data_IF_613465749691
#
_entry.id   IF_613465749691
#
_cell.length_a   1.000
_cell.length_b   1.000
_cell.length_c   1.000
_cell.angle_alpha   90.00
_cell.angle_beta   90.00
_cell.angle_gamma   90.00
#
_symmetry.space_group_name_H-M   'P 1'
#
loop_
_entity.id
_entity.type
_entity.pdbx_description
1 polymer ?
#
# COMPACT_ATOMS: atom_id res chain seq x y z
N UNK A 1 47.56 -28.83 -46.63
CA UNK A 1 48.10 -28.13 -45.66
C UNK A 1 46.33 -27.82 -44.81
N UNK A 2 46.57 -28.82 -43.87
CA UNK A 2 45.62 -29.00 -42.47
C UNK A 2 45.63 -27.83 -41.58
N UNK A 3 44.97 -26.78 -41.24
CA UNK A 3 44.81 -26.19 -39.89
C UNK A 3 44.41 -27.33 -39.06
N UNK A 4 45.72 -27.80 -38.03
CA UNK A 4 45.37 -28.42 -36.69
C UNK A 4 44.79 -27.06 -35.73
N UNK A 5 43.78 -27.85 -35.54
CA UNK A 5 42.44 -26.78 -34.69
C UNK A 5 42.89 -27.28 -33.51
N UNK A 6 43.73 -27.03 -32.49
CA UNK A 6 44.35 -27.59 -31.13
C UNK A 6 42.92 -27.65 -30.92
N UNK A 7 42.58 -29.15 -29.99
CA UNK A 7 41.27 -29.40 -29.48
C UNK A 7 41.53 -28.93 -27.90
N UNK A 8 40.66 -27.96 -27.60
CA UNK A 8 40.99 -27.06 -26.11
C UNK A 8 40.00 -28.63 -25.46
N UNK A 9 40.88 -29.34 -24.79
CA UNK A 9 40.13 -30.23 -23.68
C UNK A 9 39.57 -29.20 -22.97
N UNK A 10 38.30 -29.59 -22.17
CA UNK A 10 37.73 -28.96 -21.58
C UNK A 10 38.01 -29.26 -20.12
N UNK A 11 37.92 -27.73 -19.50
CA UNK A 11 38.48 -28.28 -18.23
C UNK A 11 37.62 -28.82 -17.27
N UNK A 12 38.20 -29.45 -16.44
CA UNK A 12 38.15 -30.08 -15.34
C UNK A 12 36.30 -29.77 -14.71
N UNK A 13 36.34 -28.28 -14.92
CA UNK A 13 35.14 -27.57 -14.34
C UNK A 13 34.17 -28.17 -15.50
N UNK A 14 34.21 -27.83 -16.87
CA UNK A 14 33.13 -28.17 -18.18
C UNK A 14 32.68 -30.05 -18.08
N UNK A 15 33.48 -30.75 -17.71
CA UNK A 15 33.56 -32.27 -17.55
C UNK A 15 32.49 -32.30 -16.10
N UNK A 16 32.72 -31.68 -15.42
CA UNK A 16 31.96 -31.66 -13.68
C UNK A 16 30.61 -31.57 -13.83
N UNK A 17 30.51 -30.48 -15.03
CA UNK A 17 29.02 -30.00 -15.30
C UNK A 17 28.38 -30.74 -15.63
N UNK A 18 28.86 -31.01 -16.89
CA UNK A 18 28.10 -32.76 -18.22
C UNK A 18 27.57 -33.68 -17.59
N UNK A 19 28.37 -34.30 -16.27
CA UNK A 19 28.27 -35.54 -15.74
C UNK A 19 27.01 -35.79 -14.27
N UNK A 20 26.52 -34.18 -14.06
CA UNK A 20 25.21 -34.74 -13.06
C UNK A 20 26.07 -35.07 -11.71
N UNK A 21 27.30 -34.38 -11.21
CA UNK A 21 27.93 -35.03 -10.68
C UNK A 21 27.80 -34.04 -8.93
N UNK A 22 26.56 -34.19 -8.37
CA UNK A 22 25.93 -33.70 -6.93
C UNK A 22 27.07 -33.79 -6.04
N UNK A 23 27.48 -32.79 -5.60
CA UNK A 23 29.19 -32.51 -4.87
C UNK A 23 27.91 -32.59 -3.48
N UNK A 24 29.23 -33.22 -2.49
CA UNK A 24 28.72 -33.45 -1.15
C UNK A 24 28.16 -32.16 -0.47
N UNK A 25 27.32 -32.28 0.33
CA UNK A 25 26.58 -31.12 1.28
C UNK A 25 27.29 -30.72 1.92
N UNK A 26 27.96 -29.22 1.80
CA UNK A 26 29.37 -28.96 2.64
C UNK A 26 28.37 -28.44 4.01
N UNK A 27 28.87 -28.09 5.30
CA UNK A 27 28.05 -27.31 5.67
C UNK A 27 28.38 -25.97 6.02
N UNK A 28 27.49 -24.94 5.87
CA UNK A 28 28.09 -23.42 5.36
C UNK A 28 28.18 -22.93 6.71
N UNK A 29 29.32 -22.72 6.18
CA UNK A 29 30.39 -21.51 7.21
C UNK A 29 29.82 -19.86 6.59
N UNK A 30 29.67 -19.20 8.46
CA UNK A 30 28.71 -17.77 8.26
C UNK A 30 30.11 -17.05 6.83
N UNK A 31 31.13 -17.30 6.85
CA UNK A 31 31.92 -16.04 5.84
C UNK A 31 31.34 -16.80 4.60
N UNK A 32 31.23 -17.86 4.03
CA UNK A 32 31.01 -18.25 3.12
C UNK A 32 29.67 -17.53 2.63
N UNK A 33 28.06 -17.36 3.80
CA UNK A 33 27.17 -16.74 3.57
C UNK A 33 27.84 -14.97 3.09
N UNK A 34 28.68 -14.42 4.00
CA UNK A 34 29.28 -12.84 3.43
C UNK A 34 29.66 -12.71 1.95
N UNK A 35 30.38 -14.10 1.74
CA UNK A 35 31.14 -14.07 0.19
C UNK A 35 30.12 -13.49 -1.13
N UNK A 36 28.92 -14.39 -0.78
CA UNK A 36 27.86 -14.27 -1.75
C UNK A 36 27.12 -12.89 -1.86
N UNK A 37 26.53 -12.32 -0.38
CA UNK A 37 26.11 -11.62 0.30
C UNK A 37 26.69 -10.00 -0.50
N UNK A 38 28.30 -10.32 -0.46
CA UNK A 38 29.44 -9.44 -0.65
C UNK A 38 28.99 -9.14 -2.57
N UNK A 39 28.74 -10.22 -2.74
CA UNK A 39 29.10 -10.43 -4.58
C UNK A 39 27.84 -10.11 -5.18
N UNK A 40 26.88 -9.77 -4.56
CA UNK A 40 25.26 -9.75 -4.30
C UNK A 40 25.47 -7.48 -4.86
N UNK A 41 26.11 -7.31 -3.53
CA UNK A 41 25.93 -5.97 -3.26
C UNK A 41 26.68 -5.05 -4.14
N UNK A 42 28.25 -5.61 -4.66
CA UNK A 42 29.17 -5.17 -5.68
C UNK A 42 28.70 -5.17 -6.92
N UNK A 43 27.29 -5.89 -7.29
CA UNK A 43 26.63 -6.40 -8.69
C UNK A 43 27.77 -7.05 -9.32
N UNK A 44 28.71 -7.94 -8.91
CA UNK A 44 29.62 -9.01 -9.56
C UNK A 44 28.85 -10.42 -9.51
N UNK A 45 28.66 -9.88 -10.60
CA UNK A 45 28.02 -11.31 -11.29
C UNK A 45 28.65 -12.95 -11.86
N UNK A 46 29.91 -12.28 -12.16
CA UNK A 46 30.76 -13.42 -12.32
C UNK A 46 31.22 -14.12 -11.05
N UNK A 47 31.71 -13.27 -10.36
CA UNK A 47 31.61 -13.78 -8.69
C UNK A 47 30.56 -14.91 -8.18
N UNK A 48 29.52 -14.49 -8.42
CA UNK A 48 28.18 -15.08 -7.75
C UNK A 48 27.53 -16.07 -8.25
N UNK A 49 28.20 -16.32 -9.68
CA UNK A 49 28.06 -17.18 -11.00
C UNK A 49 29.04 -18.40 -10.20
N UNK A 50 30.59 -18.12 -9.96
CA UNK A 50 31.37 -19.11 -9.96
C UNK A 50 30.92 -19.52 -8.32
N UNK A 51 30.79 -18.64 -7.08
CA UNK A 51 30.44 -19.15 -5.75
C UNK A 51 28.60 -19.91 -6.25
N UNK A 52 27.62 -19.98 -6.81
CA UNK A 52 26.67 -20.20 -6.82
C UNK A 52 26.92 -22.05 -7.58
N UNK A 53 28.00 -22.00 -8.39
CA UNK A 53 28.31 -23.60 -9.22
C UNK A 53 29.25 -24.22 -8.09
N UNK A 54 29.57 -23.64 -6.67
CA UNK A 54 30.88 -24.54 -6.12
C UNK A 54 29.51 -24.50 -4.69
N UNK A 55 28.69 -25.31 -4.84
CA UNK A 55 28.23 -25.90 -3.56
C UNK A 55 26.99 -24.33 -2.71
N UNK A 56 27.04 -23.46 -3.17
CA UNK A 56 26.02 -22.41 -1.63
C UNK A 56 24.66 -22.61 -1.91
N UNK A 57 23.71 -22.66 -1.06
CA UNK A 57 22.14 -22.52 -0.83
C UNK A 57 22.01 -21.46 -0.84
N UNK A 58 21.44 -21.10 -2.13
CA UNK A 58 20.72 -19.47 -2.79
C UNK A 58 19.85 -18.76 -1.46
N UNK A 59 19.35 -19.91 -0.65
CA UNK A 59 18.65 -19.69 0.36
C UNK A 59 18.99 -18.81 1.71
N UNK A 60 20.31 -19.12 1.66
CA UNK A 60 20.89 -18.92 3.24
C UNK A 60 20.66 -17.80 3.53
N UNK A 61 20.16 -17.36 4.97
CA UNK A 61 19.73 -16.27 5.28
C UNK A 61 20.86 -15.48 6.44
N UNK A 62 21.02 -14.27 5.94
CA UNK A 62 21.96 -13.78 7.00
C UNK A 62 21.69 -13.22 8.57
N UNK A 63 22.14 -12.70 9.36
CA UNK A 63 21.89 -12.12 10.78
C UNK A 63 20.69 -11.57 10.29
N UNK A 64 20.07 -10.37 9.60
CA UNK A 64 18.91 -9.77 9.43
C UNK A 64 17.90 -10.87 8.50
N UNK A 65 17.87 -11.99 8.45
CA UNK A 65 17.25 -12.72 7.56
C UNK A 65 17.50 -12.73 6.43
N UNK A 66 18.12 -11.83 5.74
CA UNK A 66 17.95 -11.60 4.20
C UNK A 66 18.46 -13.02 3.60
N UNK A 67 18.07 -13.22 2.28
CA UNK A 67 18.55 -14.09 1.42
C UNK A 67 19.64 -12.89 0.62
N UNK A 68 20.51 -13.68 -0.80
CA UNK A 68 20.98 -13.54 -1.84
C UNK A 68 20.15 -12.60 -2.51
N UNK A 69 19.09 -13.20 -2.48
CA UNK A 69 17.99 -12.71 -3.80
C UNK A 69 17.16 -11.06 -3.20
N UNK A 70 16.73 -10.93 -1.43
CA UNK A 70 16.96 -9.84 -1.40
C UNK A 70 17.69 -8.44 -1.21
N UNK A 71 18.64 -8.97 -1.39
CA UNK A 71 19.93 -7.89 -1.57
C UNK A 71 19.94 -7.93 -3.21
N UNK A 72 19.48 -8.57 -4.11
CA UNK A 72 19.76 -8.39 -5.61
C UNK A 72 18.53 -7.49 -6.00
N UNK A 73 17.17 -7.73 -5.34
CA UNK A 73 16.16 -7.12 -5.24
C UNK A 73 16.31 -5.62 -4.62
N UNK A 74 17.28 -5.36 -3.64
CA UNK A 74 17.29 -4.18 -2.91
C UNK A 74 17.90 -3.03 -3.77
N UNK A 75 18.74 -3.61 -4.42
CA UNK A 75 20.15 -2.99 -5.00
C UNK A 75 19.16 -2.71 -6.56
N UNK A 76 18.40 -3.47 -6.57
CA UNK A 76 18.34 -3.34 -8.75
C UNK A 76 18.88 -3.72 -9.42
N UNK A 77 19.45 -4.83 -9.08
CA UNK A 77 20.06 -5.74 -10.17
C UNK A 77 19.38 -7.23 -11.03
N UNK A 78 18.68 -6.90 -11.80
CA UNK A 78 17.58 -7.90 -12.38
C UNK A 78 18.50 -8.92 -12.93
N UNK A 79 19.88 -9.23 -13.14
CA UNK A 79 20.51 -9.92 -13.97
C UNK A 79 20.99 -10.62 -12.44
N UNK A 80 21.36 -10.50 -11.72
CA UNK A 80 21.37 -11.65 -10.43
C UNK A 80 20.17 -11.78 -10.01
N UNK A 81 19.06 -11.19 -9.86
CA UNK A 81 17.45 -11.95 -9.90
C UNK A 81 17.20 -13.52 -10.63
N UNK A 82 17.80 -12.75 -12.10
CA UNK A 82 17.70 -13.59 -13.24
C UNK A 82 18.71 -15.09 -13.01
N UNK A 83 19.75 -14.80 -12.62
CA UNK A 83 20.93 -15.76 -12.13
C UNK A 83 19.64 -16.75 -10.89
N UNK A 84 19.67 -15.98 -9.99
CA UNK A 84 18.94 -16.62 -8.97
C UNK A 84 17.86 -17.29 -8.91
N UNK A 85 17.10 -16.49 -9.61
CA UNK A 85 15.45 -17.45 -10.15
C UNK A 85 16.29 -18.96 -10.71
N UNK A 86 17.20 -18.78 -11.82
CA UNK A 86 17.14 -19.80 -12.73
C UNK A 86 17.62 -21.08 -11.93
N UNK A 87 18.42 -20.83 -10.82
CA UNK A 87 18.83 -21.69 -9.74
C UNK A 87 18.21 -22.14 -8.75
N UNK A 88 17.06 -22.02 -9.20
CA UNK A 88 15.37 -22.46 -8.60
C UNK A 88 15.14 -22.26 -6.65
N UNK A 89 15.92 -20.74 -6.76
CA UNK A 89 16.05 -20.27 -5.45
C UNK A 89 14.20 -20.08 -4.81
N UNK A 90 13.98 -20.09 -3.42
CA UNK A 90 12.60 -19.82 -2.82
C UNK A 90 12.58 -18.02 -2.88
N UNK A 91 11.57 -17.96 -3.72
CA UNK A 91 11.22 -16.65 -3.94
C UNK A 91 10.44 -15.85 -2.86
N UNK A 92 9.92 -16.43 -1.71
CA UNK A 92 9.27 -16.23 -0.78
C UNK A 92 9.54 -16.13 0.50
N UNK A 93 10.49 -16.72 0.43
CA UNK A 93 11.23 -16.46 1.87
C UNK A 93 11.37 -15.13 2.32
N UNK A 94 10.88 -15.12 4.02
CA UNK A 94 11.06 -13.01 3.96
C UNK A 94 12.41 -12.52 4.33
N UNK A 95 12.38 -11.54 5.02
CA UNK A 95 13.33 -10.59 5.90
C UNK A 95 13.28 -10.69 8.23
N UNK A 96 13.77 -10.13 8.43
CA UNK A 96 13.22 -9.73 10.04
C UNK A 96 12.22 -9.08 9.52
N UNK A 97 11.91 -8.54 8.83
CA UNK A 97 10.65 -7.31 8.76
C UNK A 97 9.34 -8.23 8.26
N UNK A 98 9.46 -9.72 8.21
CA UNK A 98 8.71 -10.13 6.99
C UNK A 98 8.65 -9.79 5.60
N UNK A 99 9.34 -8.96 5.11
CA UNK A 99 9.35 -8.54 3.83
C UNK A 99 10.02 -9.63 2.96
N UNK A 100 9.24 -10.28 1.80
CA UNK A 100 9.64 -10.76 1.09
C UNK A 100 10.67 -10.57 -0.13
N UNK A 101 11.39 -10.92 -1.12
CA UNK A 101 12.38 -10.00 -1.84
C UNK A 101 11.38 -9.51 -3.05
N UNK A 102 10.16 -9.91 -3.34
CA UNK A 102 8.88 -8.94 -3.89
C UNK A 102 8.87 -7.38 -3.25
N UNK A 103 8.18 -7.86 -1.91
CA UNK A 103 8.43 -6.55 -1.58
C UNK A 103 9.03 -5.36 -1.24
N UNK A 104 10.84 -5.59 -0.99
CA UNK A 104 11.53 -5.21 -1.03
C UNK A 104 11.89 -4.64 -2.58
N UNK A 105 11.65 -5.21 -4.09
CA UNK A 105 11.96 -4.76 -4.99
C UNK A 105 10.60 -3.53 -5.34
N UNK A 106 9.24 -3.76 -4.84
CA UNK A 106 8.34 -2.73 -4.73
C UNK A 106 8.68 -1.86 -4.00
N UNK A 107 8.88 -1.51 -3.33
CA UNK A 107 9.17 -1.35 -1.85
C UNK A 107 10.50 0.18 -2.69
N UNK A 108 11.56 0.05 -2.96
CA UNK A 108 12.85 0.56 -3.49
C UNK A 108 12.75 0.61 -4.83
N UNK A 109 11.07 0.39 -5.66
CA UNK A 109 11.29 1.06 -6.75
C UNK A 109 11.75 0.16 -8.13
N UNK A 110 12.01 -0.87 -8.18
CA UNK A 110 13.16 -2.02 -8.68
C UNK A 110 12.19 -2.40 -9.54
N UNK A 111 11.71 -2.11 -10.40
CA UNK A 111 10.14 -2.38 -11.47
C UNK A 111 10.72 -3.57 -12.11
N UNK A 112 12.43 -3.96 -12.97
CA UNK A 112 12.60 -4.95 -13.64
C UNK A 112 12.51 -5.96 -12.67
N UNK A 113 13.36 -5.81 -11.73
CA UNK A 113 13.37 -7.09 -10.51
C UNK A 113 11.74 -7.68 -9.91
N UNK A 114 11.10 -6.29 -9.87
CA UNK A 114 9.84 -7.25 -9.28
C UNK A 114 9.00 -8.17 -10.33
N UNK A 115 9.43 -7.36 -11.32
CA UNK A 115 8.91 -8.13 -12.92
C UNK A 115 9.12 -8.83 -13.12
N UNK A 116 10.46 -9.65 -13.15
CA UNK A 116 11.57 -10.73 -13.04
C UNK A 116 10.92 -12.10 -11.64
N UNK A 117 10.28 -11.43 -10.56
CA UNK A 117 10.19 -12.26 -9.48
C UNK A 117 8.63 -12.88 -9.48
N UNK A 118 7.80 -11.89 -10.10
CA UNK A 118 6.19 -11.95 -10.39
C UNK A 118 6.15 -12.90 -11.65
N UNK A 119 6.46 -13.31 -12.67
CA UNK A 119 7.10 -14.09 -13.79
C UNK A 119 7.25 -15.78 -13.37
N UNK A 120 8.31 -15.67 -12.35
CA UNK A 120 8.48 -16.59 -11.81
C UNK A 120 7.92 -17.12 -10.40
N UNK A 121 6.38 -16.92 -10.10
CA UNK A 121 5.86 -17.85 -9.00
C UNK A 121 5.97 -17.24 -7.71
N UNK A 122 6.77 -15.47 -7.75
CA UNK A 122 6.79 -15.21 -6.72
C UNK A 122 5.03 -14.20 -6.10
N UNK A 123 5.25 -14.51 -4.47
CA UNK A 123 3.98 -14.19 -4.54
C UNK A 123 3.41 -13.25 -3.64
N UNK A 124 2.47 -12.14 -4.24
CA UNK A 124 2.45 -11.05 -3.96
C UNK A 124 1.42 -10.62 -2.73
N UNK A 125 0.66 -11.84 -2.68
CA UNK A 125 -0.18 -11.61 -1.10
C UNK A 125 0.63 -11.91 0.03
N UNK A 126 1.98 -11.77 0.26
CA UNK A 126 2.35 -11.86 1.68
C UNK A 126 2.93 -10.51 2.23
N UNK A 127 2.48 -10.80 3.42
CA UNK A 127 2.54 -9.06 4.43
C UNK A 127 3.80 -9.22 4.91
N UNK A 128 4.28 -8.06 5.25
CA UNK A 128 5.33 -7.67 6.23
C UNK A 128 4.63 -7.69 7.22
N UNK A 129 5.78 -7.27 8.12
CA UNK A 129 5.17 -7.22 9.77
C UNK A 129 4.32 -6.27 10.09
N UNK A 130 3.87 -5.35 9.28
CA UNK A 130 2.98 -4.37 9.31
C UNK A 130 1.54 -4.34 8.34
N UNK A 131 1.53 -5.78 8.06
CA UNK A 131 0.16 -6.51 7.54
C UNK A 131 0.27 -5.85 5.92
N UNK A 132 1.61 -4.88 5.51
CA UNK A 132 1.49 -4.54 3.93
C UNK A 132 2.44 -5.44 3.26
N UNK A 133 0.97 -5.71 1.86
CA UNK A 133 1.58 -6.23 0.83
C UNK A 133 2.52 -6.01 -0.27
N UNK A 134 2.88 -6.44 -1.14
CA UNK A 134 3.02 -5.26 -2.36
C UNK A 134 2.09 -4.20 -2.81
N UNK A 135 1.41 -4.30 -2.96
CA UNK A 135 0.49 -3.74 -3.21
C UNK A 135 0.30 -2.52 -2.92
N UNK A 136 0.19 -2.49 -1.13
CA UNK A 136 0.48 -1.04 -0.57
C UNK A 136 1.22 -0.60 -0.77
N UNK A 137 2.88 -0.90 -0.96
CA UNK A 137 3.81 -0.08 -1.51
C UNK A 137 3.83 0.65 -2.60
N UNK A 138 3.32 -0.45 -3.64
CA UNK A 138 3.29 0.04 -5.38
C UNK A 138 1.93 1.37 -5.27
N UNK A 139 1.41 1.47 -4.38
CA UNK A 139 0.13 2.69 -4.14
C UNK A 139 0.82 3.49 -2.90
N UNK A 140 1.77 3.24 -2.14
CA UNK A 140 2.77 4.23 -1.29
C UNK A 140 2.99 5.19 -2.60
N UNK A 141 3.91 4.26 -3.95
CA UNK A 141 4.99 4.80 -4.10
C UNK A 141 4.18 5.55 -5.95
N UNK A 142 2.92 5.24 -5.53
CA UNK A 142 2.07 5.95 -6.97
C UNK A 142 2.54 5.40 -8.39
N UNK A 143 2.47 4.03 -8.04
CA UNK A 143 3.67 3.51 -9.50
C UNK A 143 2.66 2.61 -10.22
N UNK A 144 1.81 3.41 -10.88
CA UNK A 144 0.34 2.39 -12.03
C UNK A 144 0.53 1.39 -12.10
N UNK A 145 1.83 1.20 -12.91
CA UNK A 145 2.26 0.00 -13.73
C UNK A 145 2.58 -0.82 -12.98
N UNK A 146 3.21 -0.38 -11.65
CA UNK A 146 3.38 -2.06 -10.78
C UNK A 146 2.24 -2.56 -10.52
N UNK A 147 1.16 -1.58 -9.80
CA UNK A 147 -0.01 -1.99 -9.71
C UNK A 147 -0.49 -3.10 -10.22
N UNK A 148 -0.70 -2.76 -11.38
CA UNK A 148 -1.24 -3.40 -12.65
C UNK A 148 -0.74 -4.75 -12.95
N UNK A 149 0.75 -4.79 -12.65
CA UNK A 149 1.21 -6.06 -12.82
C UNK A 149 1.02 -6.69 -11.63
N UNK A 150 0.87 -6.40 -10.44
CA UNK A 150 0.71 -6.94 -9.31
C UNK A 150 -0.85 -7.78 -9.69
N UNK A 151 -1.57 -6.78 -9.25
CA UNK A 151 -3.51 -7.38 -10.15
C UNK A 151 -3.09 -8.24 -10.75
N UNK A 152 -2.85 -8.50 -12.05
CA UNK A 152 -3.13 -9.34 -12.93
C UNK A 152 -1.87 -10.65 -12.63
N UNK A 153 -1.32 -10.64 -11.50
CA UNK A 153 -1.02 -11.83 -10.69
C UNK A 153 -1.91 -12.19 -9.54
N UNK A 154 -3.08 -11.77 -9.64
CA UNK A 154 -3.94 -12.50 -8.47
C UNK A 154 -3.89 -11.36 -6.97
N UNK A 155 -3.51 -10.43 -6.94
CA UNK A 155 -3.50 -9.41 -5.88
C UNK A 155 -4.85 -9.17 -5.78
N UNK A 156 -5.30 -8.91 -4.64
CA UNK A 156 -6.41 -8.34 -4.55
C UNK A 156 -6.47 -7.07 -3.86
N UNK A 157 -7.23 -5.91 -4.82
CA UNK A 157 -7.31 -4.35 -4.72
C UNK A 157 -7.68 -4.01 -2.87
N UNK A 158 -8.30 -5.03 -2.57
CA UNK A 158 -8.90 -4.77 -1.40
C UNK A 158 -8.32 -4.93 0.06
N UNK A 159 -7.34 -5.72 -0.03
CA UNK A 159 -6.18 -6.48 0.98
C UNK A 159 -6.35 -5.18 1.90
N UNK A 160 -6.68 -5.49 3.44
CA UNK A 160 -6.10 -4.27 4.32
C UNK A 160 -4.58 -4.80 4.69
N UNK A 161 -3.97 -3.67 5.18
CA UNK A 161 -2.70 -3.72 6.23
C UNK A 161 -3.61 -3.89 7.26
N UNK A 162 -2.27 -4.29 8.59
CA UNK A 162 -2.85 -4.88 10.00
C UNK A 162 -3.73 -3.01 10.71
N UNK A 163 -3.42 -2.38 9.61
CA UNK A 163 -4.01 -1.03 10.49
C UNK A 163 -5.01 -0.59 9.58
N UNK A 164 -6.06 -2.13 9.33
CA UNK A 164 -7.26 -2.01 8.76
C UNK A 164 -7.53 -1.04 7.13
N UNK A 165 -5.96 -0.20 6.75
CA UNK A 165 -5.93 0.23 5.75
C UNK A 165 -6.26 -0.39 4.71
N UNK A 166 -7.35 -0.53 3.76
CA UNK A 166 -7.53 -0.66 2.38
C UNK A 166 -6.81 0.54 1.40
N UNK A 167 -6.38 -0.09 0.30
CA UNK A 167 -5.33 0.77 -0.85
C UNK A 167 -5.71 2.08 -0.77
N UNK A 168 -7.39 2.64 -0.77
CA UNK A 168 -8.03 3.38 -0.83
C UNK A 168 -7.63 4.66 0.03
N UNK A 169 -7.58 3.93 1.04
CA UNK A 169 -8.01 4.80 2.64
C UNK A 169 -6.51 5.59 2.34
N UNK A 170 -5.72 4.40 2.27
CA UNK A 170 -4.27 4.61 2.23
C UNK A 170 -3.82 6.02 1.29
N UNK A 171 -4.04 5.49 0.06
CA UNK A 171 -3.67 6.84 -1.05
C UNK A 171 -4.83 7.98 -0.50
N UNK A 172 -5.99 8.02 0.14
CA UNK A 172 -6.49 9.19 0.96
C UNK A 172 -5.60 10.19 1.86
N UNK A 173 -5.24 9.13 2.93
CA UNK A 173 -3.95 9.26 3.73
C UNK A 173 -3.51 10.31 3.62
N UNK A 174 -2.66 9.30 2.74
CA UNK A 174 -1.06 10.15 1.74
C UNK A 174 -1.50 11.43 1.07
N UNK A 175 -2.64 11.75 0.62
CA UNK A 175 -3.12 13.30 -0.64
C UNK A 175 -2.55 12.73 -1.59
N UNK A 176 -2.82 11.62 -2.53
CA UNK A 176 -2.16 11.03 -3.97
C UNK A 176 -3.40 11.36 -4.29
N UNK A 177 -3.99 12.35 -5.24
CA UNK A 177 -5.30 12.66 -5.86
C UNK A 177 -4.91 11.44 -7.10
N UNK A 178 -3.76 11.53 -8.03
CA UNK A 178 -4.16 10.53 -9.03
C UNK A 178 -4.25 9.36 -8.98
N UNK A 179 -3.87 8.58 -7.37
CA UNK A 179 -3.76 7.58 -6.90
C UNK A 179 -5.12 6.68 -6.85
N UNK A 180 -5.69 7.70 -5.96
CA UNK A 180 -7.28 7.42 -5.54
C UNK A 180 -8.03 7.63 -6.99
N UNK A 181 -7.76 8.62 -7.87
CA UNK A 181 -8.27 8.73 -9.30
C UNK A 181 -8.47 6.88 -10.08
N UNK A 182 -6.86 6.61 -10.09
CA UNK A 182 -6.51 4.99 -10.28
C UNK A 182 -7.07 4.29 -10.04
N UNK A 183 -7.16 4.03 -8.26
CA UNK A 183 -8.30 3.14 -7.43
C UNK A 183 -9.49 3.02 -8.07
N UNK A 184 -10.34 4.29 -7.93
CA UNK A 184 -11.61 3.81 -8.69
C UNK A 184 -12.11 3.67 -9.93
N UNK A 185 -11.24 3.69 -10.51
CA UNK A 185 -10.94 3.36 -12.11
C UNK A 185 -10.97 1.52 -12.19
N UNK A 186 -9.65 1.38 -11.07
CA UNK A 186 -10.15 -0.08 -11.11
C UNK A 186 -11.01 -0.93 -10.13
N UNK A 187 -12.32 0.16 -9.96
CA UNK A 187 -13.07 -0.44 -8.91
C UNK A 187 -12.79 -1.09 -7.80
N UNK A 188 -11.64 -0.51 -6.80
CA UNK A 188 -11.21 -0.40 -5.51
C UNK A 188 -12.86 0.62 -4.54
N UNK A 189 -13.51 -0.36 -3.61
CA UNK A 189 -14.30 -0.01 -2.82
C UNK A 189 -14.19 1.63 -2.12
N UNK A 190 -15.54 2.03 -2.78
CA UNK A 190 -15.49 3.72 -2.45
C UNK A 190 -15.55 3.88 -0.77
N UNK A 191 -16.43 3.10 -0.94
CA UNK A 191 -16.87 2.80 0.78
C UNK A 191 -16.17 1.96 2.12
N UNK A 192 -14.78 2.15 1.68
CA UNK A 192 -13.66 1.50 2.24
C UNK A 192 -13.46 2.43 3.57
N UNK A 193 -13.72 1.41 4.69
CA UNK A 193 -13.91 1.66 6.15
C UNK A 193 -12.47 2.04 6.73
N UNK A 194 -12.00 2.59 8.50
CA UNK A 194 -10.54 2.32 8.72
C UNK A 194 -10.99 1.78 10.14
N UNK A 195 -10.41 1.33 10.81
CA UNK A 195 -10.67 0.92 12.27
C UNK A 195 -11.93 1.68 13.27
N UNK A 196 -11.54 2.88 13.37
CA UNK A 196 -13.05 3.87 13.53
C UNK A 196 -14.23 4.13 13.12
N UNK A 197 -14.35 3.18 11.71
CA UNK A 197 -15.54 3.37 11.00
C UNK A 197 -15.05 4.55 10.11
N UNK A 198 -14.41 5.16 9.85
CA UNK A 198 -14.26 6.61 8.93
C UNK A 198 -14.27 6.21 7.71
N UNK A 199 -14.91 6.34 6.79
CA UNK A 199 -15.24 6.24 5.51
C UNK A 199 -13.44 7.59 4.56
N UNK A 200 -13.27 6.75 3.73
CA UNK A 200 -12.33 7.78 2.54
C UNK A 200 -13.02 8.78 2.35
N UNK A 201 -14.17 9.23 2.81
CA UNK A 201 -14.76 10.93 2.23
C UNK A 201 -14.55 11.51 3.95
N UNK A 202 -14.64 11.04 5.32
CA UNK A 202 -14.59 11.60 6.12
C UNK A 202 -13.18 11.65 6.37
N UNK A 203 -12.28 10.83 5.87
CA UNK A 203 -10.43 11.30 5.83
C UNK A 203 -10.01 12.50 4.84
N UNK A 204 -10.64 12.01 3.39
CA UNK A 204 -10.30 13.48 2.46
C UNK A 204 -11.29 14.62 3.24
N UNK A 205 -11.95 14.99 4.06
CA UNK A 205 -12.78 16.26 4.05
C UNK A 205 -11.82 16.86 5.70
N UNK A 206 -11.33 15.59 6.03
CA UNK A 206 -10.44 16.28 7.44
C UNK A 206 -8.90 16.91 7.29
N UNK A 207 -8.84 15.94 6.04
CA UNK A 207 -7.26 16.57 5.71
C UNK A 207 -7.29 18.05 4.95
N UNK A 208 -8.61 18.32 4.14
CA UNK A 208 -9.43 19.52 3.40
C UNK A 208 -8.66 18.93 1.90
N UNK A 209 -8.71 17.77 1.32
CA UNK A 209 -8.31 17.81 0.09
C UNK A 209 -9.42 17.75 -0.87
N UNK A 210 -9.87 18.85 -1.35
CA UNK A 210 -11.20 19.18 -2.34
C UNK A 210 -11.29 17.99 -3.22
N UNK A 211 -10.28 17.94 -4.43
CA UNK A 211 -10.21 17.44 -5.67
C UNK A 211 -10.01 15.92 -5.20
N UNK A 212 -9.76 15.23 -3.96
CA UNK A 212 -10.49 14.06 -3.43
C UNK A 212 -12.10 13.66 -2.94
N UNK A 213 -12.48 14.66 -2.62
CA UNK A 213 -13.90 14.72 -2.26
C UNK A 213 -14.62 15.07 -3.65
N UNK A 214 -14.50 15.82 -4.68
CA UNK A 214 -15.17 15.50 -5.88
C UNK A 214 -14.98 14.38 -6.41
N UNK A 215 -13.87 13.61 -6.43
CA UNK A 215 -13.67 12.24 -7.39
C UNK A 215 -14.24 11.29 -6.42
N UNK A 216 -14.48 11.32 -4.92
CA UNK A 216 -14.88 10.51 -4.03
C UNK A 216 -16.70 10.67 -4.55
N UNK A 217 -17.01 11.57 -4.46
CA UNK A 217 -18.34 12.10 -4.84
C UNK A 217 -18.85 11.72 -5.93
N UNK A 218 -18.27 11.72 -7.17
CA UNK A 218 -18.38 11.34 -9.18
C UNK A 218 -18.31 9.68 -8.91
N UNK A 219 -17.71 8.88 -7.84
CA UNK A 219 -17.76 7.54 -7.78
C UNK A 219 -19.34 6.70 -6.93
N UNK A 220 -20.33 8.08 -6.37
CA UNK A 220 -21.51 7.14 -5.92
C UNK A 220 -21.29 6.70 -4.51
N UNK A 221 -20.15 7.37 -3.51
CA UNK A 221 -19.65 6.79 -2.15
C UNK A 221 -21.18 7.41 -1.17
N UNK A 222 -21.06 6.50 -0.09
CA UNK A 222 -21.86 7.07 0.92
C UNK A 222 -21.51 8.20 1.91
N UNK A 223 -22.23 9.10 1.49
CA UNK A 223 -21.93 10.36 2.05
C UNK A 223 -22.73 10.26 3.53
N UNK A 224 -23.38 9.49 4.16
CA UNK A 224 -24.25 9.32 5.59
C UNK A 224 -23.35 8.18 6.50
N UNK A 225 -22.06 8.00 5.59
CA UNK A 225 -21.64 6.79 6.36
C UNK A 225 -21.17 7.59 7.81
N UNK A 226 -21.55 6.64 9.01
CA UNK A 226 -21.31 7.23 10.63
C UNK A 226 -19.82 6.88 10.45
N UNK A 227 -18.98 7.44 11.37
CA UNK A 227 -18.21 6.71 12.22
C UNK A 227 -18.32 6.24 12.98
N UNK A 228 -17.56 5.58 14.23
CA UNK A 228 -17.58 5.22 15.65
C UNK A 228 -18.78 6.34 16.71
N UNK A 229 -17.91 7.29 16.18
CA UNK A 229 -18.36 8.62 17.08
C UNK A 229 -20.41 9.35 16.57
N UNK A 230 -20.37 8.84 15.85
CA UNK A 230 -21.96 9.07 14.66
C UNK A 230 -21.84 10.48 13.92
N UNK A 231 -20.57 10.54 13.76
CA UNK A 231 -20.61 11.83 12.79
C UNK A 231 -20.22 11.59 11.34
N UNK A 232 -20.58 12.40 10.59
CA UNK A 232 -20.95 12.33 9.07
C UNK A 232 -19.87 13.43 8.62
N UNK A 233 -19.17 13.06 7.65
CA UNK A 233 -18.58 13.65 6.82
C UNK A 233 -18.91 15.44 6.90
N UNK A 234 -19.95 15.60 6.66
CA UNK A 234 -20.16 16.94 6.88
C UNK A 234 -20.21 17.71 8.03
N UNK A 235 -20.07 16.69 9.47
CA UNK A 235 -19.59 17.25 10.62
C UNK A 235 -18.81 17.85 10.52
N UNK A 236 -17.48 16.51 10.05
CA UNK A 236 -16.01 17.15 10.04
C UNK A 236 -15.42 18.48 8.91
N UNK A 237 -16.81 18.45 7.97
CA UNK A 237 -16.49 19.88 7.13
C UNK A 237 -16.79 21.12 7.96
N UNK A 238 -17.58 20.89 8.94
CA UNK A 238 -18.23 22.26 9.87
C UNK A 238 -17.11 22.37 10.77
N UNK A 239 -16.44 21.18 11.68
CA UNK A 239 -15.40 21.42 12.22
C UNK A 239 -14.06 21.89 11.91
N UNK A 240 -13.79 21.65 10.65
CA UNK A 240 -12.63 21.93 10.18
C UNK A 240 -12.84 23.74 9.45
N UNK A 241 -14.01 23.94 9.65
CA UNK A 241 -14.49 25.02 8.73
C UNK A 241 -14.66 25.59 8.01
N UNK A 242 -14.59 24.61 6.79
CA UNK A 242 -13.97 24.02 5.28
C UNK A 242 -15.60 24.05 4.88
N UNK A 243 -15.99 25.67 3.96
CA UNK A 243 -17.33 26.07 3.94
C UNK A 243 -17.25 25.39 2.49
N UNK A 244 -16.37 25.53 1.52
CA UNK A 244 -16.05 25.04 0.40
C UNK A 244 -16.18 23.38 0.28
N UNK A 245 -15.49 22.58 1.51
CA UNK A 245 -16.08 21.36 0.84
C UNK A 245 -17.74 21.00 1.65
N UNK A 246 -18.22 21.60 2.39
CA UNK A 246 -19.34 21.70 3.00
C UNK A 246 -20.18 21.37 1.95
N UNK A 247 -20.27 22.65 1.28
CA UNK A 247 -21.36 23.22 0.19
C UNK A 247 -21.15 22.11 -0.75
N UNK A 248 -19.87 21.61 -1.41
CA UNK A 248 -19.83 20.73 -2.08
C UNK A 248 -20.43 19.07 -1.73
N UNK A 249 -20.33 18.77 -0.16
CA UNK A 249 -21.43 17.85 -0.09
C UNK A 249 -22.48 17.82 0.26
N UNK A 250 -22.74 18.93 0.47
CA UNK A 250 -24.56 19.52 0.57
C UNK A 250 -24.94 19.48 -0.85
N UNK A 251 -24.28 20.23 -1.69
CA UNK A 251 -24.99 20.27 -3.29
C UNK A 251 -25.00 19.06 -3.77
N UNK A 252 -24.19 17.78 -3.93
CA UNK A 252 -24.11 16.36 -3.80
C UNK A 252 -25.56 15.61 -3.56
N UNK A 253 -25.70 15.99 -1.80
CA UNK A 253 -26.70 15.52 -1.48
C UNK A 253 -28.50 15.77 -2.13
N UNK A 254 -28.25 17.23 -2.81
CA UNK A 254 -29.63 18.10 -3.01
C UNK A 254 -29.95 17.41 -4.08
N UNK A 255 -28.74 17.29 -5.09
CA UNK A 255 -28.59 16.54 -6.22
C UNK A 255 -29.68 15.24 -6.59
N UNK A 256 -28.90 14.70 -5.34
CA UNK A 256 -29.33 13.13 -5.32
C UNK A 256 -30.67 12.05 -5.00
N UNK A 257 -31.32 13.84 -4.46
CA UNK A 257 -33.07 13.71 -4.12
C UNK A 257 -33.54 14.15 -4.83
N UNK A 258 -33.00 15.43 -5.95
CA UNK A 258 -33.96 15.52 -6.85
C UNK A 258 -34.51 14.72 -8.01
N UNK A 259 -33.11 13.30 -8.57
CA UNK A 259 -32.80 12.49 -9.36
C UNK A 259 -34.00 11.44 -9.10
N UNK A 260 -34.76 11.35 -7.83
CA UNK A 260 -35.36 10.32 -7.76
C UNK A 260 -36.89 10.42 -8.13
N UNK A 261 -37.34 9.72 -9.39
CA UNK A 261 -38.66 9.79 -9.92
C UNK A 261 -40.02 10.80 -8.87
N UNK A 262 -40.33 11.86 -9.18
CA UNK A 262 -41.48 12.05 -8.40
C UNK A 262 -42.81 10.82 -8.96
N UNK A 263 -42.92 10.04 -7.94
CA UNK A 263 -44.09 8.90 -7.63
C UNK A 263 -45.01 10.18 -7.89
N UNK A 264 -45.98 10.36 -8.74
CA UNK A 264 -47.31 11.44 -8.99
C UNK A 264 -48.48 10.64 -7.98
N UNK A 265 -48.44 10.99 -6.83
CA UNK A 265 -50.00 11.11 -6.28
C UNK A 265 -50.05 12.41 -5.37
N UNK A 266 -51.10 12.69 -5.54
CA UNK A 266 -51.40 14.70 -4.98
C UNK A 266 -52.49 14.32 -3.97
N UNK A 267 -51.75 13.43 -2.79
CA UNK A 267 -52.87 13.90 -1.30
C UNK A 267 -52.49 14.06 -0.14
N UNK A 268 -52.61 15.04 0.10
CA UNK A 268 -52.69 16.11 1.53
C UNK A 268 -51.18 15.74 2.81
N UNK A 269 -51.18 16.60 3.25
CA UNK A 269 -50.46 17.22 4.51
C UNK A 269 -49.27 17.10 5.03
N UNK A 270 -48.91 18.72 4.05
CA UNK A 270 -47.42 18.81 4.39
C UNK A 270 -46.51 18.68 5.99
N UNK A 271 -45.87 17.81 5.81
CA UNK A 271 -44.70 17.64 6.81
C UNK A 271 -43.16 17.96 6.21
N UNK A 272 -43.25 19.41 6.43
CA UNK A 272 -41.73 19.94 5.96
C UNK A 272 -40.72 18.72 6.51
N UNK A 273 -39.46 18.74 5.91
CA UNK A 273 -38.88 17.62 6.74
C UNK A 273 -37.67 17.91 7.70
N UNK A 274 -37.63 17.19 8.66
CA UNK A 274 -37.13 17.21 9.82
C UNK A 274 -36.13 18.74 10.00
N UNK A 275 -34.85 18.59 9.07
CA UNK A 275 -33.78 18.86 8.95
C UNK A 275 -33.90 20.77 9.25
N UNK A 276 -35.13 21.63 8.37
CA UNK A 276 -35.67 22.33 8.43
C UNK A 276 -35.78 23.43 9.84
N UNK A 277 -36.44 22.32 10.61
CA UNK A 277 -36.69 22.90 12.02
C UNK A 277 -35.33 22.60 12.99
N UNK A 278 -33.87 21.79 12.82
CA UNK A 278 -33.09 22.14 13.18
C UNK A 278 -32.37 23.09 13.08
N UNK A 279 -32.66 23.76 12.05
CA UNK A 279 -31.76 25.35 11.86
C UNK A 279 -31.99 26.34 12.96
N UNK A 280 -33.22 26.30 13.34
CA UNK A 280 -33.79 27.40 13.79
C UNK A 280 -33.46 26.69 15.39
N UNK A 281 -33.81 25.54 15.68
CA UNK A 281 -33.17 24.78 17.07
C UNK A 281 -31.42 24.61 17.28
N UNK A 282 -30.72 24.78 16.19
CA UNK A 282 -29.38 25.10 16.16
C UNK A 282 -28.93 26.76 16.36
N UNK A 283 -29.49 27.60 16.19
CA UNK A 283 -29.35 28.73 16.81
C UNK A 283 -29.29 28.87 17.71
N UNK A 284 -30.59 28.23 18.56
CA UNK A 284 -30.92 28.11 20.32
C UNK A 284 -29.81 27.45 21.16
N UNK A 285 -29.72 26.55 20.56
CA UNK A 285 -28.28 25.64 21.06
C UNK A 285 -26.92 25.67 21.11
N UNK A 286 -26.67 26.66 19.71
CA UNK A 286 -25.86 27.34 19.44
C UNK A 286 -25.49 28.68 20.90
N UNK A 287 -26.11 29.43 21.36
CA UNK A 287 -26.67 30.06 22.11
C UNK A 287 -26.12 29.27 23.90
N UNK A 288 -26.40 28.76 23.78
CA UNK A 288 -26.45 27.81 24.99
C UNK A 288 -24.99 27.07 25.24
N UNK A 289 -24.59 26.39 24.33
CA UNK A 289 -23.37 25.45 24.26
C UNK A 289 -21.92 26.58 24.54
N UNK A 290 -22.24 27.65 23.66
CA UNK A 290 -21.03 28.51 23.75
C UNK A 290 -20.71 29.28 25.06
N UNK A 291 -21.95 29.40 25.73
CA UNK A 291 -22.16 29.81 27.19
C UNK A 291 -21.44 28.95 27.99
N UNK A 292 -21.23 27.50 27.79
CA UNK A 292 -20.68 26.29 28.57
C UNK A 292 -19.62 26.04 28.28
N UNK A 293 -19.34 26.29 26.96
CA UNK A 293 -17.79 26.38 26.25
C UNK A 293 -17.00 27.30 26.79
N UNK A 294 -17.53 28.75 27.08
CA UNK A 294 -16.95 29.55 27.19
C UNK A 294 -16.54 29.38 28.51
N UNK A 295 -17.22 28.72 29.83
CA UNK A 295 -17.01 28.49 30.83
C UNK A 295 -16.00 27.39 31.02
N UNK A 296 -16.28 25.84 30.53
CA UNK A 296 -15.21 25.00 30.21
C UNK A 296 -13.80 25.25 29.92
N UNK A 297 -13.19 25.95 28.36
CA UNK A 297 -12.44 26.22 28.37
C UNK A 297 -11.78 27.33 29.31
N UNK A 298 -12.47 28.17 30.02
CA UNK A 298 -11.76 29.04 31.40
C UNK A 298 -10.99 28.35 32.97
N UNK A 299 -11.62 27.01 32.56
CA UNK A 299 -10.89 25.94 33.75
C UNK A 299 -9.85 25.49 33.15
N UNK A 300 -9.51 25.11 31.65
CA UNK A 300 -8.95 24.12 31.11
C UNK A 300 -7.72 24.83 30.63
N UNK A 301 -7.71 26.36 30.48
CA UNK A 301 -6.79 27.28 30.43
C UNK A 301 -5.85 27.23 31.89
N UNK A 302 -6.99 27.61 32.92
CA UNK A 302 -6.26 27.55 34.39
C UNK A 302 -5.24 26.61 35.13
N UNK A 303 -5.64 25.30 34.10
CA UNK A 303 -4.81 24.11 34.38
C UNK A 303 -3.88 23.87 33.54
N UNK A 304 -4.05 24.02 32.04
CA UNK A 304 -2.78 24.08 30.97
C UNK A 304 -1.33 25.16 31.37
N UNK A 305 -2.00 26.28 32.53
CA UNK A 305 -0.64 27.23 32.36
C UNK A 305 -0.05 27.04 34.03
N UNK A 306 -0.70 25.68 34.98
CA UNK A 306 -0.06 25.50 35.88
C UNK A 306 1.01 24.33 35.73
N UNK A 307 0.69 23.28 34.61
CA UNK A 307 1.92 22.14 34.11
C UNK A 307 3.13 22.52 33.18
N UNK A 308 3.47 23.44 32.98
CA UNK A 308 4.28 24.36 31.87
C UNK A 308 5.50 25.28 32.60
N UNK A 309 5.90 24.59 34.34
CA UNK A 309 7.29 25.22 34.81
C UNK A 309 7.59 24.00 35.56
#
# INVERSE_FOLDING_TARGET
>A
MEDGKRERWPTLMERLCSDGFAFPQYPIKPYHLKRIHRAVLHGNLEKLKYLLLTYYDANKRDRKERTALHLACATGQPEMVHLLVSRRCELNLCDREDRTPLIKAVQLRQEACATLLLQNGANPNITDFFGRTALHYAVYNEDTSMIEKLLSHGTNIEECSKCEYQPLLFAVSRRKVKMVEFLLKKKANVNAIDYLGRSALIHAVTLGEKDIVILLLQHNIDVLSRDAFRKIAGDYAIEAKNRVIFDLIYEYERKRYEDLPINSNPVSSQKQPAWATERDSMSKIKKRKLIVMKKKSMVIQRFLVTFCK
#
